data_IF_536050877969
#
_entry.id   IF_536050877969
#
_cell.length_a   1.000
_cell.length_b   1.000
_cell.length_c   1.000
_cell.angle_alpha   90.00
_cell.angle_beta   90.00
_cell.angle_gamma   90.00
#
_symmetry.space_group_name_H-M   'P 1'
#
loop_
_entity.id
_entity.type
_entity.pdbx_description
1 polymer ?
#
# COMPACT_ATOMS: atom_id res chain seq x y z
N UNK A 1 -12.16 0.63 0.59
CA UNK A 1 -10.74 1.39 0.64
C UNK A 1 -10.59 2.41 1.80
N UNK A 2 -11.86 2.97 2.14
CA UNK A 2 -11.10 3.89 3.95
C UNK A 2 -11.20 3.13 5.10
N UNK A 3 -11.55 1.79 5.07
CA UNK A 3 -11.31 0.96 5.83
C UNK A 3 -10.37 0.45 5.94
N UNK A 4 -9.51 -0.08 4.57
CA UNK A 4 -8.23 -0.37 3.94
C UNK A 4 -7.38 0.21 5.13
N UNK A 5 -7.02 1.63 4.60
CA UNK A 5 -6.75 3.07 5.00
C UNK A 5 -6.67 3.08 6.61
N UNK A 6 -7.71 2.82 7.01
CA UNK A 6 -7.69 2.63 8.54
C UNK A 6 -7.18 1.32 9.26
N UNK A 7 -7.01 0.11 8.76
CA UNK A 7 -6.52 -1.25 9.19
C UNK A 7 -5.48 -1.22 9.15
N UNK A 8 -4.93 -0.88 7.67
CA UNK A 8 -3.58 -1.08 7.93
C UNK A 8 -3.17 -0.06 6.69
N UNK A 9 -1.50 1.08 7.80
CA UNK A 9 -1.73 2.36 7.33
C UNK A 9 -0.64 2.00 5.94
N UNK A 10 -0.11 1.27 5.49
CA UNK A 10 -0.23 1.11 4.18
C UNK A 10 -0.06 1.49 2.79
N UNK A 11 -1.81 1.87 3.11
CA UNK A 11 -1.89 2.47 1.96
C UNK A 11 -2.50 3.99 1.94
N UNK A 12 -2.35 3.96 0.96
CA UNK A 12 -2.04 5.71 0.50
C UNK A 12 -3.28 6.22 -0.18
N UNK A 13 -4.07 6.86 0.06
CA UNK A 13 -5.16 7.05 -0.55
C UNK A 13 -5.24 9.03 -1.44
N UNK A 14 -4.79 8.92 -2.67
CA UNK A 14 -5.12 9.90 -2.77
C UNK A 14 -6.20 10.84 -4.15
N UNK A 15 -7.05 11.56 -3.27
CA UNK A 15 -8.59 12.04 -3.66
C UNK A 15 -8.35 12.62 -5.21
N UNK A 16 -9.35 12.85 -6.07
CA UNK A 16 -9.43 13.79 -7.32
C UNK A 16 -10.89 14.14 -7.25
N UNK A 17 -11.17 15.26 -7.08
CA UNK A 17 -12.54 16.20 -7.13
C UNK A 17 -12.37 16.23 -8.59
N UNK A 18 -13.09 15.81 -9.68
CA UNK A 18 -13.42 16.30 -10.69
C UNK A 18 -14.95 17.10 -11.05
N UNK A 19 -14.52 18.10 -11.23
CA UNK A 19 -16.11 19.35 -11.25
C UNK A 19 -16.92 19.16 -10.33
N UNK A 20 -16.34 19.61 -8.70
CA UNK A 20 -17.03 18.69 -7.93
C UNK A 20 -15.85 19.51 -6.62
N UNK A 21 -16.68 20.26 -5.45
CA UNK A 21 -16.14 21.02 -4.94
C UNK A 21 -15.81 19.61 -3.69
N UNK A 22 -14.45 19.53 -3.01
CA UNK A 22 -14.82 18.73 -1.92
C UNK A 22 -15.47 18.92 -0.52
N UNK A 23 -15.97 20.47 -0.80
CA UNK A 23 -17.02 20.67 0.50
C UNK A 23 -18.34 20.34 0.40
N UNK A 24 -18.64 20.11 -1.12
CA UNK A 24 -19.96 19.15 -1.71
C UNK A 24 -19.94 17.77 -1.29
N UNK A 25 -18.89 16.81 -1.29
CA UNK A 25 -18.78 15.62 -1.19
C UNK A 25 -18.26 15.22 0.34
N UNK A 26 -17.66 15.86 0.69
CA UNK A 26 -18.09 15.92 2.74
C UNK A 26 -19.05 15.50 3.05
N UNK A 27 -20.00 16.70 2.89
CA UNK A 27 -21.05 16.89 3.48
C UNK A 27 -22.68 16.87 2.88
N UNK A 28 -21.84 15.72 1.68
CA UNK A 28 -23.01 15.58 0.20
C UNK A 28 -24.13 16.60 0.37
N UNK A 29 -23.91 17.73 0.05
CA UNK A 29 -24.43 18.88 -0.19
C UNK A 29 -24.36 19.05 -1.68
N UNK A 30 -25.28 20.42 -2.14
CA UNK A 30 -25.57 21.05 -3.37
C UNK A 30 -26.09 19.88 -4.39
N UNK A 31 -25.71 20.01 -5.85
CA UNK A 31 -25.81 19.26 -7.24
C UNK A 31 -25.60 17.35 -6.69
N UNK A 32 -23.60 17.49 -6.01
CA UNK A 32 -23.43 16.15 -5.56
C UNK A 32 -24.49 15.30 -4.65
N UNK A 33 -24.93 16.27 -3.34
CA UNK A 33 -25.82 15.56 -2.60
C UNK A 33 -27.21 14.83 -2.80
N UNK A 34 -27.70 15.87 -3.92
CA UNK A 34 -29.17 15.41 -4.54
C UNK A 34 -28.88 14.32 -5.27
N UNK A 35 -27.80 13.90 -6.24
CA UNK A 35 -27.26 12.77 -6.66
C UNK A 35 -27.23 11.68 -5.90
N UNK A 36 -26.27 11.96 -4.85
CA UNK A 36 -25.80 10.79 -4.01
C UNK A 36 -27.38 10.43 -3.01
N UNK A 37 -28.26 11.26 -2.97
CA UNK A 37 -29.88 10.85 -2.15
C UNK A 37 -30.77 10.14 -3.15
N UNK A 38 -30.55 10.55 -4.39
CA UNK A 38 -31.10 9.87 -5.50
C UNK A 38 -30.74 8.55 -6.24
N UNK A 39 -29.49 8.56 -5.57
CA UNK A 39 -28.80 7.08 -5.95
C UNK A 39 -28.82 5.91 -4.83
N UNK A 40 -28.86 6.60 -3.56
CA UNK A 40 -28.94 5.66 -2.41
C UNK A 40 -30.25 5.12 -2.01
N UNK A 41 -31.70 5.87 -2.66
CA UNK A 41 -33.02 5.23 -2.66
C UNK A 41 -33.29 4.20 -1.99
N UNK A 42 -32.60 3.34 -2.62
CA UNK A 42 -32.84 2.12 -3.20
C UNK A 42 -32.01 0.93 -1.92
N UNK A 43 -30.73 1.36 -0.99
CA UNK A 43 -30.10 0.65 -0.10
C UNK A 43 -30.75 0.72 1.02
N UNK A 44 -30.62 0.17 2.00
CA UNK A 44 -31.14 0.23 3.48
C UNK A 44 -29.78 1.62 4.20
N UNK A 45 -30.81 2.16 5.15
CA UNK A 45 -30.29 3.44 5.82
C UNK A 45 -28.56 2.81 6.22
N UNK A 46 -28.51 1.61 7.02
CA UNK A 46 -27.02 1.40 7.65
C UNK A 46 -25.87 1.65 6.19
N UNK A 47 -26.03 0.89 5.06
CA UNK A 47 -25.14 1.28 3.78
C UNK A 47 -25.37 2.40 3.50
N UNK A 48 -26.39 3.43 3.20
CA UNK A 48 -25.90 4.93 2.87
C UNK A 48 -25.28 5.91 3.87
N UNK A 49 -25.10 5.27 5.32
CA UNK A 49 -24.62 5.97 6.58
C UNK A 49 -22.80 5.62 6.01
N UNK A 50 -22.65 4.19 5.94
CA UNK A 50 -21.38 4.12 6.01
C UNK A 50 -20.43 4.63 4.64
N UNK A 51 -21.43 5.00 3.59
CA UNK A 51 -21.09 5.59 2.09
C UNK A 51 -21.03 7.40 2.37
N UNK A 52 -21.87 7.62 3.42
CA UNK A 52 -21.69 9.40 3.56
C UNK A 52 -20.15 8.97 4.49
N UNK A 53 -20.02 8.51 5.67
CA UNK A 53 -19.03 8.42 6.58
C UNK A 53 -17.49 8.29 5.58
N UNK A 54 -17.76 7.27 4.75
CA UNK A 54 -16.08 7.09 4.07
C UNK A 54 -15.83 8.44 2.86
N UNK A 55 -17.08 8.66 2.57
CA UNK A 55 -17.48 10.09 1.59
C UNK A 55 -16.50 11.51 2.67
N UNK A 56 -17.03 11.62 3.50
CA UNK A 56 -16.67 12.38 4.32
C UNK A 56 -15.12 12.06 5.11
N UNK A 57 -15.02 10.77 5.19
CA UNK A 57 -13.02 10.47 5.72
C UNK A 57 -12.47 11.09 4.55
N UNK A 58 -12.62 10.52 3.20
CA UNK A 58 -11.49 10.78 1.56
C UNK A 58 -11.87 12.08 1.17
N UNK A 59 -12.94 12.69 1.75
CA UNK A 59 -12.61 14.68 1.34
C UNK A 59 -12.05 15.32 2.39
N UNK A 60 -11.65 14.28 3.69
CA UNK A 60 -10.64 15.08 4.26
C UNK A 60 -9.26 15.04 3.87
N UNK A 61 -8.92 13.84 3.07
CA UNK A 61 -8.00 14.09 3.12
C UNK A 61 -7.36 15.16 2.13
N UNK A 62 -5.89 15.88 1.69
CA UNK A 62 -5.78 16.50 0.81
C UNK A 62 -5.54 15.68 -0.96
N UNK A 63 -6.13 16.73 -1.74
CA UNK A 63 -6.62 16.26 -2.87
C UNK A 63 -6.43 17.13 -3.78
N UNK A 64 -6.58 16.44 -5.45
CA UNK A 64 -6.38 17.51 -6.33
C UNK A 64 -7.80 17.90 -6.97
N UNK A 65 -8.10 19.15 -6.95
CA UNK A 65 -9.59 19.47 -7.30
C UNK A 65 -8.77 20.60 -8.77
N UNK A 66 -10.44 19.87 -9.77
CA UNK A 66 -10.13 20.12 -10.99
C UNK A 66 -11.85 20.54 -11.45
N UNK A 67 -11.74 22.22 -12.11
CA UNK A 67 -12.93 22.83 -11.93
C UNK A 67 -13.23 22.42 -13.68
N UNK A 68 -12.71 22.08 -14.27
CA UNK A 68 -11.97 22.10 -15.92
C UNK A 68 -11.13 22.53 -15.91
N UNK A 69 -10.65 22.56 -17.56
CA UNK A 69 -9.24 23.08 -17.85
C UNK A 69 -7.59 22.74 -16.31
N UNK A 70 -6.88 22.77 -17.22
CA UNK A 70 -5.77 22.09 -16.77
C UNK A 70 -5.88 20.52 -16.21
N UNK A 71 -6.64 19.69 -16.78
CA UNK A 71 -6.48 18.43 -16.35
C UNK A 71 -5.26 17.43 -16.88
N UNK A 72 -4.71 17.82 -17.60
CA UNK A 72 -2.84 17.26 -17.78
C UNK A 72 -1.86 18.01 -16.70
N UNK A 73 -2.11 19.04 -16.07
CA UNK A 73 -1.12 19.39 -14.88
C UNK A 73 -1.26 18.62 -13.70
N UNK A 74 -2.75 18.45 -13.53
CA UNK A 74 -3.16 17.89 -12.36
C UNK A 74 -2.97 16.20 -12.72
N UNK A 75 -2.98 15.72 -13.62
CA UNK A 75 -2.36 14.11 -14.02
C UNK A 75 -1.17 14.01 -14.04
N UNK A 76 -0.16 14.85 -14.11
CA UNK A 76 1.11 15.20 -14.24
C UNK A 76 1.75 15.21 -12.49
N UNK A 77 0.95 15.78 -11.98
CA UNK A 77 0.95 16.05 -10.30
C UNK A 77 0.89 14.91 -9.45
N UNK A 78 -0.65 14.59 -9.91
CA UNK A 78 -0.98 12.82 -9.34
C UNK A 78 -0.12 11.67 -9.51
N UNK A 79 0.72 11.57 -10.43
CA UNK A 79 1.59 11.10 -11.45
C UNK A 79 3.14 10.99 -10.57
N UNK A 80 3.14 12.29 -10.81
CA UNK A 80 4.60 12.50 -10.00
C UNK A 80 4.34 11.64 -8.35
N UNK A 81 3.54 12.50 -7.63
CA UNK A 81 2.97 11.81 -6.52
C UNK A 81 2.99 10.52 -6.17
N UNK A 82 2.36 9.84 -6.97
CA UNK A 82 2.23 8.37 -7.10
C UNK A 82 3.38 7.76 -6.65
N UNK A 83 3.88 8.17 -8.03
CA UNK A 83 5.89 7.49 -8.29
C UNK A 83 6.80 7.66 -7.01
N UNK A 84 6.63 8.76 -6.66
CA UNK A 84 7.79 8.81 -5.70
C UNK A 84 7.02 8.77 -3.96
N UNK A 85 6.17 8.38 -3.79
CA UNK A 85 5.21 7.49 -2.56
C UNK A 85 5.67 6.16 -2.94
N UNK A 86 5.52 5.44 -4.26
CA UNK A 86 5.77 3.73 -4.15
C UNK A 86 7.48 3.65 -4.44
N UNK A 87 8.35 4.75 -4.53
CA UNK A 87 9.49 5.00 -4.64
C UNK A 87 10.47 4.46 -3.55
N UNK A 88 9.41 5.18 -2.58
CA UNK A 88 10.05 5.68 -1.01
C UNK A 88 9.27 4.48 0.01
N UNK A 89 8.43 3.72 -0.38
CA UNK A 89 7.64 2.26 0.07
C UNK A 89 8.97 1.22 -0.33
N UNK A 90 9.45 1.05 -1.39
CA UNK A 90 10.46 0.40 -1.87
C UNK A 90 12.14 0.60 -1.14
N UNK A 91 12.58 1.31 -0.90
CA UNK A 91 13.34 1.97 -0.49
C UNK A 91 13.33 1.76 0.64
N UNK A 92 12.44 1.72 2.07
CA UNK A 92 11.92 1.58 3.27
C UNK A 92 12.47 -0.32 3.42
N UNK A 93 11.52 -0.98 2.09
CA UNK A 93 11.50 -2.21 2.21
C UNK A 93 12.95 -3.09 2.02
N UNK A 94 13.66 -2.33 1.19
CA UNK A 94 15.44 -2.65 0.75
C UNK A 94 15.87 -2.37 2.41
N UNK A 95 15.77 -1.41 2.97
CA UNK A 95 16.33 -0.91 4.22
C UNK A 95 16.28 -2.07 5.23
N UNK A 96 14.73 -2.30 5.35
CA UNK A 96 14.39 -3.32 6.60
C UNK A 96 15.50 -4.47 6.13
N UNK A 97 14.97 -4.87 4.96
CA UNK A 97 15.61 -6.39 4.50
C UNK A 97 17.51 -6.26 4.65
N UNK A 98 17.89 -4.97 4.37
CA UNK A 98 19.47 -5.17 4.73
C UNK A 98 19.63 -4.59 6.71
N UNK A 99 19.14 -4.36 6.96
CA UNK A 99 19.43 -4.90 8.25
C UNK A 99 18.75 -5.59 8.87
N UNK A 100 17.93 -6.32 8.98
CA UNK A 100 17.52 -8.02 9.09
C UNK A 100 18.75 -8.55 8.95
N UNK A 101 19.42 -8.79 7.26
CA UNK A 101 20.75 -9.19 7.13
C UNK A 101 21.51 -8.86 8.20
N UNK A 102 21.58 -7.69 8.39
CA UNK A 102 23.22 -7.29 9.18
C UNK A 102 22.75 -8.00 10.27
N UNK A 103 22.14 -7.86 10.88
CA UNK A 103 21.58 -8.84 12.39
C UNK A 103 21.43 -10.20 12.54
N UNK A 104 21.30 -10.61 11.33
CA UNK A 104 21.48 -12.35 10.96
C UNK A 104 22.96 -12.42 10.82
N UNK A 105 23.64 -11.76 10.15
CA UNK A 105 25.12 -11.62 10.12
C UNK A 105 25.76 -11.41 11.26
N UNK A 106 25.43 -10.95 11.76
CA UNK A 106 25.80 -10.36 13.39
C UNK A 106 25.30 -11.54 14.46
N UNK A 107 24.46 -11.88 14.39
CA UNK A 107 24.29 -13.28 15.19
C UNK A 107 24.98 -14.28 15.08
N UNK A 108 25.18 -14.50 13.03
CA UNK A 108 26.11 -15.71 13.02
C UNK A 108 27.61 -15.63 13.50
N UNK A 109 27.98 -14.43 13.49
CA UNK A 109 29.27 -14.34 14.01
C UNK A 109 29.50 -14.48 15.19
N UNK A 110 29.08 -13.93 16.17
CA UNK A 110 28.73 -14.13 17.64
C UNK A 110 28.67 -15.65 18.21
N UNK A 111 28.08 -16.47 17.15
CA UNK A 111 27.73 -18.24 17.75
C UNK A 111 29.03 -18.69 17.37
N UNK A 112 29.50 -18.02 15.87
CA UNK A 112 30.81 -18.96 15.52
C UNK A 112 31.52 -18.53 16.49
N UNK A 113 32.20 -17.38 16.99
CA UNK A 113 32.81 -17.00 17.49
C UNK A 113 33.20 -17.98 19.30
N UNK A 114 31.78 -17.94 19.81
CA UNK A 114 31.22 -18.93 20.69
C UNK A 114 31.80 -20.20 20.42
N UNK A 115 31.48 -20.74 19.59
CA UNK A 115 31.98 -22.63 19.40
C UNK A 115 33.30 -22.49 19.09
N UNK A 116 34.42 -21.61 18.14
CA UNK A 116 35.75 -21.16 18.80
C UNK A 116 36.52 -20.98 19.64
N UNK A 117 35.85 -20.75 20.50
CA UNK A 117 36.59 -20.42 22.28
C UNK A 117 35.94 -21.75 22.81
N UNK A 118 34.74 -21.95 22.65
CA UNK A 118 34.47 -23.76 23.26
C UNK A 118 34.83 -24.57 23.34
N UNK A 119 35.60 -24.83 22.48
CA UNK A 119 35.89 -26.32 21.42
C UNK A 119 35.45 -27.21 20.99
N UNK A 120 34.01 -26.79 20.49
CA UNK A 120 32.86 -27.73 20.25
C UNK A 120 33.46 -27.86 18.69
N UNK A 121 32.97 -29.15 18.10
CA UNK A 121 32.97 -29.40 16.69
C UNK A 121 33.07 -29.07 16.00
N UNK A 122 33.63 -29.59 14.82
CA UNK A 122 33.25 -28.90 13.35
C UNK A 122 32.13 -29.45 12.65
N UNK A 123 31.71 -30.40 13.09
CA UNK A 123 29.86 -30.81 13.08
C UNK A 123 29.22 -29.76 13.51
N UNK A 124 28.93 -28.78 14.40
CA UNK A 124 28.44 -27.73 14.80
C UNK A 124 28.23 -26.17 14.23
N UNK A 125 29.76 -26.11 13.62
CA UNK A 125 30.09 -25.44 12.89
C UNK A 125 29.64 -25.41 11.41
N UNK A 126 29.81 -26.91 10.62
CA UNK A 126 28.86 -26.85 9.56
C UNK A 126 27.88 -26.46 9.75
N UNK A 127 26.81 -27.38 10.99
CA UNK A 127 25.48 -27.57 10.94
C UNK A 127 25.18 -25.59 10.89
N UNK A 128 26.03 -24.75 11.82
CA UNK A 128 25.74 -23.44 11.88
C UNK A 128 25.38 -22.42 10.58
N UNK A 129 27.04 -23.00 9.61
CA UNK A 129 27.09 -22.51 8.62
C UNK A 129 25.77 -22.78 7.80
N UNK A 130 24.77 -24.45 7.59
CA UNK A 130 24.57 -24.69 6.36
C UNK A 130 22.92 -23.56 7.24
N UNK A 131 22.48 -23.64 8.11
CA UNK A 131 21.19 -23.21 8.67
C UNK A 131 21.41 -21.24 8.39
N UNK A 132 22.35 -20.48 8.48
CA UNK A 132 22.78 -19.21 8.53
C UNK A 132 22.45 -19.27 6.72
N UNK A 133 22.95 -20.20 5.51
CA UNK A 133 22.55 -20.11 4.33
C UNK A 133 21.21 -20.51 3.87
N UNK A 134 20.55 -21.51 4.97
CA UNK A 134 19.20 -21.20 4.38
C UNK A 134 18.30 -20.60 4.67
N UNK A 135 19.07 -19.71 5.78
CA UNK A 135 18.03 -18.19 6.12
C UNK A 135 18.81 -17.23 5.20
N UNK A 136 19.34 -17.00 4.57
CA UNK A 136 19.25 -16.27 3.34
C UNK A 136 18.98 -16.55 1.99
N UNK A 137 18.82 -17.51 1.78
CA UNK A 137 18.04 -18.57 0.54
C UNK A 137 16.66 -18.06 0.84
N UNK A 138 15.77 -17.92 1.63
CA UNK A 138 14.42 -16.95 2.46
C UNK A 138 14.26 -16.02 2.20
N UNK A 139 14.51 -15.10 0.54
CA UNK A 139 13.64 -14.38 0.02
C UNK A 139 12.03 -14.34 0.39
N UNK A 140 11.60 -13.70 1.60
CA UNK A 140 10.20 -13.21 1.35
C UNK A 140 9.61 -12.86 -0.09
N UNK A 141 9.17 -13.71 -0.84
CA UNK A 141 8.35 -13.39 -1.80
C UNK A 141 7.31 -13.32 -1.42
N UNK A 142 6.28 -11.80 -1.64
CA UNK A 142 5.28 -11.43 -1.23
C UNK A 142 4.45 -12.47 -1.05
N UNK A 143 3.39 -12.87 -0.15
CA UNK A 143 2.38 -14.40 -0.46
C UNK A 143 1.25 -13.55 -1.46
N UNK A 144 1.54 -12.10 -1.64
CA UNK A 144 0.98 -11.72 -3.09
C UNK A 144 0.84 -11.95 -4.34
N UNK A 145 2.16 -12.54 -4.53
CA UNK A 145 3.10 -13.09 -5.61
C UNK A 145 2.87 -14.53 -5.85
N UNK A 146 2.17 -15.53 -5.07
CA UNK A 146 2.03 -16.92 -5.26
C UNK A 146 0.21 -17.24 -5.67
N UNK A 147 -0.20 -16.51 -7.36
CA UNK A 147 -0.85 -17.42 -7.78
C UNK A 147 -0.55 -18.30 -8.74
N UNK A 148 -0.87 -19.25 -8.47
CA UNK A 148 -0.75 -20.84 -9.42
C UNK A 148 -0.48 -20.55 -10.87
N UNK A 149 1.44 -20.31 -11.21
CA UNK A 149 1.81 -20.64 -12.52
C UNK A 149 0.98 -19.61 -13.80
N UNK A 150 1.12 -18.39 -13.58
CA UNK A 150 0.82 -17.19 -14.30
C UNK A 150 1.65 -16.29 -14.16
N UNK A 151 2.82 -15.67 -14.96
CA UNK A 151 3.05 -14.34 -14.64
C UNK A 151 1.92 -13.47 -14.71
N UNK A 152 1.27 -12.65 -13.56
CA UNK A 152 1.01 -11.57 -13.55
C UNK A 152 1.73 -10.71 -14.08
N UNK A 153 1.79 -10.66 -15.29
CA UNK A 153 1.76 -8.72 -15.85
C UNK A 153 0.85 -8.19 -14.77
N UNK A 154 0.83 -7.61 -14.12
CA UNK A 154 0.48 -5.94 -12.89
C UNK A 154 -0.45 -5.24 -14.19
N UNK A 155 -1.48 -5.36 -14.70
CA UNK A 155 -2.73 -4.76 -15.83
C UNK A 155 -2.95 -4.04 -14.78
N UNK A 156 -2.88 -2.71 -14.03
CA UNK A 156 -3.60 -2.12 -13.64
C UNK A 156 -4.69 -1.49 -14.30
N UNK A 157 -6.04 -1.88 -13.93
CA UNK A 157 -7.41 -2.56 -14.68
C UNK A 157 -7.80 -0.97 -14.40
N UNK A 158 -7.35 0.55 -14.57
CA UNK A 158 -8.17 2.03 -14.29
C UNK A 158 -9.20 1.59 -15.37
N UNK A 159 -10.25 1.12 -14.37
CA UNK A 159 -11.46 0.86 -15.28
C UNK A 159 -12.75 2.23 -14.85
N UNK A 160 -12.86 3.31 -15.77
CA UNK A 160 -13.06 4.34 -16.35
C UNK A 160 -14.44 4.28 -16.58
N UNK A 161 -15.38 3.74 -15.85
CA UNK A 161 -16.83 3.68 -16.52
C UNK A 161 -17.46 5.06 -16.04
N UNK A 162 -17.38 5.77 -17.75
CA UNK A 162 -17.73 6.82 -18.09
C UNK A 162 -19.22 6.04 -18.80
N UNK A 163 -20.31 5.82 -18.78
CA UNK A 163 -21.71 5.37 -19.18
C UNK A 163 -22.33 7.00 -19.55
N UNK A 164 -22.13 7.40 -21.02
CA UNK A 164 -23.03 7.93 -21.62
C UNK A 164 -24.35 7.53 -21.71
#
# INVERSE_FOLDING_TARGET
MMECKRNNGRYMVVPVFYKVKPAHVRHQTGIFGERFRSGTRRFNEQVAEEWKWALGEVSSILGYESEGGQETEKIEKVDKQVCCELEKAHHLTDSMEANVMASLKEDYHCELTRLAEENRGAEEREKLHRDFQGSQKRTPVPRSMRSNGKMVRNKIQITLHCKT
#
